data_IF_444270042139
#
_entry.id   IF_444270042139
#
_cell.length_a   1.000
_cell.length_b   1.000
_cell.length_c   1.000
_cell.angle_alpha   90.00
_cell.angle_beta   90.00
_cell.angle_gamma   90.00
#
_symmetry.space_group_name_H-M   'P 1'
#
loop_
_entity.id
_entity.type
_entity.pdbx_description
1 polymer ?
#
# COMPACT_ATOMS: atom_id res chain seq x y z
N UNK A 1 1.96 2.79 5.77
CA UNK A 1 0.93 3.63 6.39
C UNK A 1 1.26 4.26 8.01
N UNK A 2 2.02 3.89 8.73
CA UNK A 2 2.57 4.27 10.39
C UNK A 2 2.49 5.45 10.34
N UNK A 3 3.78 5.96 9.29
CA UNK A 3 4.23 7.55 9.66
C UNK A 3 2.27 8.68 8.98
N UNK A 4 2.00 8.15 8.17
CA UNK A 4 1.10 9.24 7.52
C UNK A 4 -0.20 9.24 9.31
N UNK A 5 -0.30 8.06 9.77
CA UNK A 5 -1.12 8.22 10.67
C UNK A 5 -0.94 8.83 11.71
N UNK A 6 0.33 8.88 12.47
CA UNK A 6 1.07 8.63 13.58
C UNK A 6 1.60 10.57 13.49
N UNK A 7 1.86 10.84 12.04
CA UNK A 7 3.34 11.90 12.07
C UNK A 7 3.16 12.79 11.39
N UNK A 8 2.16 12.74 10.01
CA UNK A 8 1.68 13.67 9.20
C UNK A 8 1.44 14.93 9.96
N UNK A 9 0.21 15.12 10.99
CA UNK A 9 -0.41 16.25 11.07
C UNK A 9 0.89 17.27 11.53
N UNK A 10 1.79 16.57 12.45
CA UNK A 10 3.15 16.80 13.19
C UNK A 10 4.24 18.00 12.31
N UNK A 11 4.25 17.23 10.95
CA UNK A 11 4.99 16.93 9.73
C UNK A 11 4.50 18.28 9.27
N UNK A 12 3.20 18.52 8.86
CA UNK A 12 2.23 19.78 8.31
C UNK A 12 2.34 20.61 9.08
N UNK A 13 2.08 20.91 10.04
CA UNK A 13 2.28 21.84 11.50
C UNK A 13 3.84 22.66 11.09
N UNK A 14 4.93 21.21 10.53
CA UNK A 14 6.15 22.45 9.94
C UNK A 14 5.89 23.47 9.08
N UNK A 15 5.06 23.32 8.20
CA UNK A 15 4.81 24.59 7.68
C UNK A 15 4.00 25.58 7.71
N UNK A 16 4.03 25.87 8.92
CA UNK A 16 2.82 26.35 9.88
C UNK A 16 1.50 26.79 9.93
N UNK A 17 0.87 25.31 9.88
CA UNK A 17 -0.55 24.85 9.10
C UNK A 17 -0.57 24.81 10.67
N UNK A 18 -2.07 25.10 10.97
CA UNK A 18 -2.90 24.80 12.33
C UNK A 18 -3.15 22.75 12.13
N UNK A 19 -3.68 22.37 13.65
CA UNK A 19 -3.51 21.35 13.29
C UNK A 19 -5.08 20.90 12.65
N UNK A 20 -6.18 21.83 12.61
CA UNK A 20 -7.31 21.56 12.00
C UNK A 20 -6.72 21.67 10.59
N UNK A 21 -6.28 22.20 9.65
CA UNK A 21 -5.58 22.78 8.37
C UNK A 21 -5.10 21.16 7.85
N UNK A 22 -4.23 20.17 8.99
CA UNK A 22 -3.31 19.66 8.93
C UNK A 22 -3.93 18.23 9.09
N UNK A 23 -4.65 17.88 9.83
CA UNK A 23 -6.06 17.17 10.00
C UNK A 23 -6.92 17.34 8.88
N UNK A 24 -7.37 18.26 7.91
CA UNK A 24 -8.54 18.00 6.90
C UNK A 24 -7.34 17.91 5.45
N UNK A 25 -6.37 18.17 5.99
CA UNK A 25 -4.97 17.39 4.74
C UNK A 25 -4.94 16.13 5.14
N UNK A 26 -4.80 15.55 6.21
CA UNK A 26 -4.94 13.81 6.37
C UNK A 26 -6.36 13.47 6.00
N UNK A 27 -6.98 14.03 6.58
CA UNK A 27 -8.42 13.28 5.73
C UNK A 27 -8.48 12.76 4.20
N UNK A 28 -8.06 14.25 3.28
CA UNK A 28 -8.04 14.12 2.12
C UNK A 28 -7.63 11.94 1.74
N UNK A 29 -6.78 11.77 2.46
CA UNK A 29 -6.30 10.25 2.28
C UNK A 29 -7.36 8.65 2.29
N UNK A 30 -8.17 9.52 3.22
CA UNK A 30 -9.47 8.78 3.26
C UNK A 30 -10.51 8.67 1.86
N UNK A 31 -10.30 9.75 1.02
CA UNK A 31 -11.20 10.13 0.11
C UNK A 31 -10.36 10.06 -1.42
N UNK A 32 -9.06 9.62 -0.90
CA UNK A 32 -8.43 9.45 -2.08
C UNK A 32 -8.10 7.57 -2.30
N UNK A 33 -8.38 7.07 -0.72
CA UNK A 33 -8.55 5.78 -0.87
C UNK A 33 -9.25 5.12 -1.09
N UNK A 34 -10.78 5.83 -1.12
CA UNK A 34 -11.72 4.97 -1.76
C UNK A 34 -11.86 5.06 -3.45
N UNK A 35 -11.70 6.49 -3.61
CA UNK A 35 -10.87 6.42 -5.57
C UNK A 35 -10.05 5.42 -5.80
N UNK A 36 -8.87 5.08 -4.72
CA UNK A 36 -7.79 4.62 -5.54
C UNK A 36 -8.27 2.89 -5.47
N UNK A 37 -9.32 2.34 -4.41
CA UNK A 37 -10.05 1.16 -4.21
C UNK A 37 -10.09 0.76 -5.52
N UNK A 38 -11.65 2.11 -6.05
CA UNK A 38 -12.47 1.98 -7.13
C UNK A 38 -11.91 1.42 -8.41
N UNK A 39 -10.63 2.35 -8.37
CA UNK A 39 -9.80 2.52 -9.40
C UNK A 39 -9.17 1.35 -9.99
N UNK A 40 -8.09 1.13 -9.14
CA UNK A 40 -7.16 0.07 -9.49
C UNK A 40 -7.71 -0.94 -9.02
N UNK A 41 -8.54 -1.71 -8.22
CA UNK A 41 -9.76 -2.41 -7.86
C UNK A 41 -9.89 -2.92 -9.65
N UNK A 42 -11.35 -1.86 -10.31
CA UNK A 42 -11.50 -2.33 -11.12
C UNK A 42 -10.58 -2.78 -12.42
N UNK A 43 -9.18 -1.90 -12.62
CA UNK A 43 -8.02 -2.28 -13.33
C UNK A 43 -7.65 -3.73 -12.80
N UNK A 44 -7.63 -3.56 -11.84
CA UNK A 44 -6.96 -5.10 -11.12
C UNK A 44 -8.01 -6.61 -11.89
N UNK A 45 -9.17 -6.47 -11.99
CA UNK A 45 -10.05 -7.40 -11.96
C UNK A 45 -9.70 -7.50 -13.74
N UNK A 46 -9.43 -6.56 -14.96
CA UNK A 46 -9.07 -6.95 -15.90
C UNK A 46 -7.67 -7.12 -16.74
N UNK A 47 -6.63 -6.57 -15.85
CA UNK A 47 -5.40 -6.94 -16.55
C UNK A 47 -4.89 -7.82 -15.23
N UNK A 48 -3.75 -7.90 -15.13
CA UNK A 48 -2.93 -8.61 -14.19
C UNK A 48 -2.78 -8.18 -12.87
N UNK A 49 -3.64 -8.73 -11.76
CA UNK A 49 -3.84 -8.29 -10.79
C UNK A 49 -2.28 -7.60 -9.94
N UNK A 50 -1.13 -8.70 -10.14
CA UNK A 50 -0.33 -8.61 -9.68
C UNK A 50 0.74 -7.05 -9.78
N UNK A 51 -0.01 -6.89 -11.38
CA UNK A 51 0.99 -6.20 -12.01
C UNK A 51 0.32 -4.06 -11.31
N UNK A 52 -0.50 -4.50 -11.31
CA UNK A 52 -1.74 -3.44 -11.07
C UNK A 52 -1.44 -3.11 -9.41
N UNK A 53 -1.00 -4.33 -8.49
CA UNK A 53 -0.37 -4.26 -7.26
C UNK A 53 0.88 -4.04 -7.07
N UNK A 54 1.69 -3.24 -8.45
CA UNK A 54 3.16 -3.12 -8.15
C UNK A 54 3.20 -1.57 -8.20
N UNK A 55 1.94 -1.07 -9.29
CA UNK A 55 1.35 -0.08 -9.81
C UNK A 55 1.70 0.98 -8.55
N UNK A 56 0.50 0.40 -8.13
CA UNK A 56 -0.28 0.76 -6.30
C UNK A 56 0.96 0.93 -5.54
N UNK A 57 1.84 0.31 -5.50
CA UNK A 57 3.14 -0.05 -4.30
C UNK A 57 4.12 1.52 -4.75
N UNK A 58 4.07 1.50 -6.69
CA UNK A 58 4.98 2.87 -7.01
C UNK A 58 4.38 3.94 -6.87
N UNK A 59 2.71 4.14 -6.38
CA UNK A 59 2.40 5.56 -6.55
C UNK A 59 2.54 5.74 -4.70
N UNK A 60 2.31 4.43 -4.37
CA UNK A 60 2.93 4.79 -2.36
C UNK A 60 4.41 5.34 -2.18
N UNK A 61 5.88 5.06 -3.14
CA UNK A 61 6.90 5.23 -2.90
C UNK A 61 6.71 6.52 -3.81
N UNK A 62 6.41 7.13 -4.77
CA UNK A 62 6.72 8.72 -5.30
C UNK A 62 5.57 9.27 -4.20
N UNK A 63 4.27 8.81 -3.66
CA UNK A 63 3.84 9.75 -2.55
C UNK A 63 4.88 10.09 -1.32
N UNK A 64 6.08 9.50 -0.90
CA UNK A 64 6.48 9.78 0.25
C UNK A 64 7.81 10.54 -0.18
N UNK A 65 8.32 10.16 -2.02
CA UNK A 65 8.91 11.29 -2.53
C UNK A 65 8.81 12.60 -2.45
N UNK A 66 7.09 12.99 -2.95
CA UNK A 66 6.66 14.03 -2.90
C UNK A 66 6.29 14.74 -1.71
N UNK A 67 6.63 13.69 -0.37
CA UNK A 67 6.32 14.44 1.36
C UNK A 67 7.66 14.96 1.14
N UNK A 68 9.01 14.16 0.66
CA UNK A 68 10.27 14.81 0.81
C UNK A 68 10.80 15.66 0.17
N UNK A 69 9.90 16.05 -0.79
CA UNK A 69 9.81 17.80 -1.80
C UNK A 69 8.93 18.45 -1.62
N UNK A 70 8.17 18.37 -0.18
CA UNK A 70 7.23 18.94 0.26
C UNK A 70 7.79 20.19 0.95
N UNK A 71 7.54 20.88 0.82
CA UNK A 71 8.27 22.86 1.04
C UNK A 71 6.74 23.52 1.72
N UNK A 72 5.55 22.91 1.89
CA UNK A 72 4.41 23.70 1.73
C UNK A 72 3.38 22.84 2.07
N UNK A 73 2.07 23.05 2.49
CA UNK A 73 0.70 21.81 3.15
C UNK A 73 0.34 21.69 1.86
N UNK A 74 0.17 22.23 0.33
CA UNK A 74 -0.50 22.01 -0.36
C UNK A 74 0.56 20.97 -1.12
N UNK A 75 1.82 21.51 -1.41
CA UNK A 75 2.34 19.76 -1.82
C UNK A 75 2.59 18.53 -1.52
N UNK A 76 2.47 18.62 0.65
CA UNK A 76 2.37 18.06 1.33
C UNK A 76 1.23 17.45 1.49
N UNK A 77 -0.38 18.09 1.00
CA UNK A 77 -1.52 17.34 1.12
C UNK A 77 -1.30 16.49 -0.77
N UNK A 78 -0.73 16.97 -1.62
CA UNK A 78 -0.38 16.02 -2.76
C UNK A 78 0.26 14.79 -2.51
N UNK A 79 1.07 15.07 -1.62
CA UNK A 79 1.83 13.41 -1.08
C UNK A 79 1.41 12.71 -0.75
N UNK A 80 0.25 13.11 0.40
CA UNK A 80 -0.54 12.08 1.08
C UNK A 80 -1.75 11.55 0.48
N UNK A 81 -2.28 12.41 -0.64
CA UNK A 81 -3.09 12.38 -1.47
C UNK A 81 -2.96 10.80 -2.47
N UNK A 82 -2.01 11.18 -2.85
CA UNK A 82 -0.46 10.03 -3.64
C UNK A 82 -0.93 8.76 -2.80
N UNK A 83 -0.61 8.53 -1.83
CA UNK A 83 -0.15 7.67 -0.26
C UNK A 83 -1.65 6.94 -0.11
N UNK A 84 -2.97 8.01 -0.03
CA UNK A 84 -4.23 7.47 0.24
C UNK A 84 -4.61 6.55 -1.02
N UNK A 85 -4.48 7.34 -1.95
CA UNK A 85 -4.93 6.25 -3.35
C UNK A 85 -3.81 5.07 -3.09
N UNK A 86 -2.92 4.98 -3.26
CA UNK A 86 -2.51 3.44 -2.97
C UNK A 86 -2.82 2.66 -1.88
N UNK A 87 -3.81 3.08 -0.50
CA UNK A 87 -3.55 2.40 0.05
C UNK A 87 -5.07 1.39 0.20
N UNK A 88 -5.96 1.91 0.25
CA UNK A 88 -6.94 0.77 -0.21
C UNK A 88 -7.26 -0.40 -0.90
N UNK A 89 -6.57 0.17 -2.65
CA UNK A 89 -6.47 -0.79 -3.32
C UNK A 89 -5.34 -1.92 -3.00
N UNK A 90 -4.75 -1.51 -2.19
CA UNK A 90 -3.42 -2.75 -1.69
C UNK A 90 -4.43 -3.76 -0.88
N UNK A 91 -5.33 -3.69 0.06
CA UNK A 91 -6.23 -4.26 0.70
C UNK A 91 -6.71 -4.94 -0.14
N UNK A 92 -7.79 -4.79 -1.23
CA UNK A 92 -8.39 -5.43 -2.41
C UNK A 92 -7.81 -5.89 -3.31
N UNK A 93 -6.30 -5.63 -3.98
CA UNK A 93 -5.42 -6.50 -5.07
C UNK A 93 -4.76 -7.53 -4.48
N UNK A 94 -4.10 -7.58 -2.79
CA UNK A 94 -3.29 -8.67 -2.55
C UNK A 94 -4.26 -9.61 -1.72
N UNK A 95 -5.84 -9.08 -1.67
CA UNK A 95 -6.52 -10.15 -1.68
C UNK A 95 -7.16 -11.18 -2.66
N UNK A 96 -7.15 -10.08 -3.80
CA UNK A 96 -7.19 -10.91 -5.53
C UNK A 96 -6.14 -11.93 -5.47
N UNK A 97 -4.94 -11.53 -5.71
CA UNK A 97 -3.48 -12.00 -5.37
C UNK A 97 -3.35 -12.85 -4.90
N UNK A 98 -3.77 -12.79 -3.52
CA UNK A 98 -3.50 -14.11 -2.65
C UNK A 98 -4.85 -15.32 -2.71
N UNK A 99 -5.71 -15.12 -3.54
CA UNK A 99 -6.63 -15.79 -3.84
C UNK A 99 -6.17 -16.89 -5.03
N UNK A 100 -5.74 -16.19 -5.63
CA UNK A 100 -5.19 -16.53 -7.18
C UNK A 100 -4.08 -17.82 -6.64
N UNK A 101 -2.79 -17.15 -5.73
CA UNK A 101 -2.02 -17.96 -5.34
C UNK A 101 -2.42 -19.17 -4.61
N UNK A 102 -2.83 -18.68 -3.64
CA UNK A 102 -3.68 -19.88 -2.29
C UNK A 102 -4.88 -20.83 -2.10
N UNK A 103 -5.67 -20.54 -3.32
CA UNK A 103 -6.82 -20.91 -3.63
C UNK A 103 -7.47 -20.21 -2.54
N UNK A 104 -8.65 -20.23 -2.30
CA UNK A 104 -9.96 -19.36 -1.60
C UNK A 104 -10.01 -19.94 0.01
N UNK A 105 -10.03 -21.14 0.15
CA UNK A 105 -9.54 -21.97 1.42
C UNK A 105 -8.65 -22.13 2.08
N UNK A 106 -7.32 -21.40 1.93
CA UNK A 106 -6.49 -21.06 2.60
C UNK A 106 -6.17 -19.54 2.52
N UNK A 107 -7.12 -18.61 1.96
CA UNK A 107 -7.40 -17.22 2.30
C UNK A 107 -6.76 -16.61 3.43
N UNK A 108 -8.35 -17.18 4.33
CA UNK A 108 -8.58 -16.73 5.56
C UNK A 108 -6.92 -16.95 6.46
N UNK A 109 -6.13 -17.86 6.05
CA UNK A 109 -4.57 -18.82 7.11
C UNK A 109 -3.84 -17.37 6.66
N UNK A 110 -3.23 -17.19 4.87
CA UNK A 110 -2.55 -16.41 4.54
C UNK A 110 -3.11 -14.79 5.16
N UNK A 111 -4.26 -14.64 4.73
CA UNK A 111 -4.22 -13.02 4.98
C UNK A 111 -4.25 -12.99 6.67
N UNK A 112 -4.90 -13.96 7.29
CA UNK A 112 -4.53 -13.89 9.04
C UNK A 112 -2.77 -13.44 9.51
N UNK A 113 -1.83 -14.23 8.62
CA UNK A 113 -1.02 -13.77 9.10
C UNK A 113 -0.33 -12.47 8.78
N UNK A 114 -0.81 -12.28 6.79
CA UNK A 114 -0.20 -10.69 6.79
C UNK A 114 -0.78 -9.56 8.07
N UNK A 115 -2.30 -10.24 8.34
CA UNK A 115 -3.10 -9.09 8.75
C UNK A 115 -2.17 -8.97 10.48
N UNK A 116 -1.52 -10.50 10.86
CA UNK A 116 -1.05 -10.30 12.26
C UNK A 116 0.14 -9.75 12.12
N UNK A 117 1.18 -9.73 11.23
CA UNK A 117 2.66 -9.43 11.09
C UNK A 117 2.80 -7.71 10.72
N UNK A 118 1.94 -7.19 10.25
CA UNK A 118 1.76 -5.73 9.66
C UNK A 118 1.52 -4.98 10.61
N UNK A 119 0.91 -5.29 11.97
CA UNK A 119 0.46 -4.35 13.29
C UNK A 119 2.04 -3.89 13.73
N UNK A 120 3.01 -5.00 13.49
CA UNK A 120 4.26 -5.04 13.62
C UNK A 120 5.23 -4.11 13.36
N UNK A 121 5.18 -4.24 11.92
CA UNK A 121 5.93 -3.48 10.58
C UNK A 121 5.33 -1.84 11.05
N UNK A 122 4.39 -1.24 11.25
CA UNK A 122 3.45 -0.37 11.56
C UNK A 122 4.30 0.32 12.70
N UNK A 123 3.86 -0.47 13.94
CA UNK A 123 4.37 -0.02 15.21
C UNK A 123 5.89 0.15 15.07
N UNK A 124 6.98 -0.27 14.85
CA UNK A 124 8.04 -0.31 14.31
C UNK A 124 8.60 0.80 13.47
N UNK A 125 7.96 0.81 12.45
CA UNK A 125 8.06 2.44 11.63
C UNK A 125 7.65 3.40 12.34
N UNK A 126 6.81 3.52 12.78
CA UNK A 126 6.17 5.01 13.91
C UNK A 126 7.21 5.47 14.72
N UNK A 127 7.65 3.84 15.34
CA UNK A 127 8.64 4.43 16.73
C UNK A 127 9.24 4.83 16.18
N UNK A 128 10.39 4.30 15.02
CA UNK A 128 11.81 4.72 14.34
C UNK A 128 11.60 6.09 14.25
N UNK A 129 10.41 6.05 13.26
CA UNK A 129 10.31 7.86 12.74
C UNK A 129 10.22 8.81 13.82
N UNK A 130 9.88 8.44 14.92
CA UNK A 130 9.61 9.30 16.35
C UNK A 130 11.12 9.72 16.56
N UNK A 131 11.72 8.26 16.78
CA UNK A 131 13.12 8.31 16.93
C UNK A 131 14.26 9.27 16.36
N UNK A 132 13.98 9.12 14.98
CA UNK A 132 14.77 9.72 14.01
C UNK A 132 14.27 11.47 13.96
N UNK A 133 13.39 11.70 14.71
CA UNK A 133 12.41 12.76 14.57
C UNK A 133 13.27 13.53 15.76
N UNK A 134 13.06 13.07 16.69
CA UNK A 134 13.64 13.11 18.08
C UNK A 134 15.26 13.93 18.12
N UNK A 135 16.54 12.45 17.12
CA UNK A 135 17.70 12.83 16.95
C UNK A 135 18.08 13.80 15.95
N UNK A 136 17.07 14.55 15.14
CA UNK A 136 17.76 15.23 13.98
C UNK A 136 17.03 16.47 13.96
N UNK A 137 15.36 16.62 14.23
CA UNK A 137 14.68 17.65 14.09
C UNK A 137 14.01 17.33 12.82
N UNK A 138 13.90 16.46 12.42
CA UNK A 138 13.66 15.87 10.72
C UNK A 138 13.18 14.70 10.27
N UNK A 139 12.00 14.45 9.78
CA UNK A 139 11.43 12.99 9.20
C UNK A 139 12.10 12.78 8.09
N UNK A 140 12.99 13.82 7.32
CA UNK A 140 13.45 13.16 5.88
C UNK A 140 14.14 11.59 5.76
N UNK A 141 14.69 11.25 7.07
CA UNK A 141 15.19 10.10 6.85
C UNK A 141 14.04 8.92 7.18
N UNK A 142 12.96 9.33 7.36
CA UNK A 142 12.22 8.22 7.82
C UNK A 142 11.08 8.55 6.21
N UNK A 143 11.02 9.32 5.72
CA UNK A 143 10.44 9.77 4.38
C UNK A 143 11.15 8.58 3.84
N UNK A 144 12.48 9.04 3.34
CA UNK A 144 13.49 8.24 2.25
C UNK A 144 13.48 6.61 2.66
N UNK A 145 13.12 6.40 3.80
CA UNK A 145 12.83 4.78 3.99
C UNK A 145 11.94 3.85 3.68
N UNK A 146 10.52 5.02 4.18
CA UNK A 146 9.14 4.65 3.56
C UNK A 146 9.49 4.70 1.92
N UNK A 147 10.10 5.58 1.21
CA UNK A 147 9.82 5.74 -0.39
C UNK A 147 10.97 4.45 -0.50
N UNK A 148 11.69 4.00 0.21
CA UNK A 148 12.57 2.88 -0.24
C UNK A 148 11.97 1.84 -0.41
N UNK A 149 10.83 1.68 0.73
CA UNK A 149 10.32 0.13 0.92
C UNK A 149 8.89 0.30 0.00
N UNK A 150 8.76 1.42 -0.35
CA UNK A 150 7.30 1.29 -1.37
C UNK A 150 7.95 1.04 -2.93
N UNK A 151 9.56 1.39 -2.88
CA UNK A 151 9.81 1.17 -4.31
C UNK A 151 10.14 0.03 -5.02
N UNK A 152 10.81 -0.64 -3.83
CA UNK A 152 11.37 -1.82 -3.34
C UNK A 152 10.36 -2.84 -3.48
N UNK A 153 9.35 -2.55 -2.57
CA UNK A 153 7.62 -3.43 -3.19
C UNK A 153 7.15 -3.73 -4.16
N UNK A 154 7.40 -2.66 -5.22
CA UNK A 154 6.91 -2.33 -6.38
C UNK A 154 7.61 -3.21 -7.31
N UNK A 155 8.77 -3.00 -7.13
CA UNK A 155 9.87 -3.91 -7.69
C UNK A 155 9.98 -5.46 -7.37
N UNK A 156 9.97 -5.38 -6.62
CA UNK A 156 9.43 -7.27 -5.84
C UNK A 156 8.27 -8.21 -6.51
N UNK A 157 7.29 -7.42 -6.38
CA UNK A 157 6.25 -7.43 -6.81
C UNK A 157 5.63 -7.27 -8.04
N UNK A 158 6.92 -6.58 -8.88
CA UNK A 158 6.68 -6.38 -10.64
C UNK A 158 7.59 -7.36 -11.14
N UNK A 159 8.61 -7.70 -10.65
CA UNK A 159 9.62 -9.21 -11.47
C UNK A 159 8.92 -9.73 -11.74
N UNK A 160 8.45 -10.78 -13.13
CA UNK A 160 8.15 -11.67 -13.38
C UNK A 160 8.41 -13.11 -12.78
N UNK A 161 7.69 -13.51 -11.54
CA UNK A 161 8.12 -14.96 -11.14
C UNK A 161 7.45 -16.19 -12.43
N UNK A 162 8.50 -17.07 -12.46
CA UNK A 162 8.04 -17.99 -13.44
C UNK A 162 6.49 -18.56 -12.85
N UNK A 163 5.83 -18.54 -14.04
CA UNK A 163 4.22 -19.17 -13.79
C UNK A 163 4.39 -20.23 -13.10
N UNK A 164 3.99 -20.59 -11.61
CA UNK A 164 3.34 -21.47 -11.54
C UNK A 164 1.86 -22.02 -11.59
N UNK A 165 2.40 -22.87 -12.77
CA UNK A 165 1.24 -23.53 -14.00
C UNK A 165 0.31 -23.76 -12.84
N UNK A 166 -1.11 -23.06 -13.31
CA UNK A 166 -2.10 -22.85 -12.78
C UNK A 166 -1.92 -24.63 -12.68
N UNK A 167 -2.89 -25.17 -11.55
CA UNK A 167 -3.48 -26.71 -11.54
C UNK A 167 -3.93 -26.73 -12.58
N UNK A 168 -4.30 -27.69 -13.77
CA UNK A 168 -4.85 -27.79 -14.12
C UNK A 168 -5.87 -28.03 -13.74
N UNK A 169 -6.91 -27.01 -14.02
CA UNK A 169 -8.43 -27.84 -12.83
C UNK A 169 -9.09 -28.93 -14.07
N UNK A 170 -8.71 -30.06 -13.68
CA UNK A 170 -8.70 -31.53 -14.02
C UNK A 170 -9.87 -31.10 -14.62
N UNK A 171 -10.15 -31.16 -16.48
CA UNK A 171 -11.06 -31.02 -16.98
C UNK A 171 -11.03 -32.68 -17.22
N UNK A 172 -10.41 -33.27 -16.99
CA UNK A 172 -10.69 -34.58 -17.44
C UNK A 172 -11.91 -35.19 -16.38
N UNK A 173 -11.58 -35.01 -15.05
CA UNK A 173 -12.34 -35.04 -14.05
C UNK A 173 -13.66 -34.83 -14.75
N UNK A 174 -13.90 -33.78 -14.78
CA UNK A 174 -15.24 -33.33 -15.30
C UNK A 174 -16.29 -33.97 -16.60
N UNK A 175 -15.19 -34.50 -17.27
CA UNK A 175 -15.63 -34.90 -18.59
C UNK A 175 -15.35 -36.62 -18.14
N UNK A 176 -15.21 -37.25 -17.32
CA UNK A 176 -15.51 -38.31 -16.77
C UNK A 176 -17.02 -38.38 -16.23
N UNK A 177 -17.15 -37.68 -15.84
CA UNK A 177 -18.52 -37.37 -14.77
C UNK A 177 -19.82 -37.63 -15.73
N UNK A 178 -19.37 -36.97 -17.07
CA UNK A 178 -20.54 -37.00 -17.91
C UNK A 178 -20.48 -38.06 -18.68
N UNK A 179 -19.68 -39.45 -18.71
CA UNK A 179 -19.45 -40.29 -19.55
C UNK A 179 -20.49 -41.93 -18.54
N UNK A 180 -21.09 -41.57 -17.99
CA UNK A 180 -22.01 -42.50 -16.79
C UNK A 180 -23.28 -42.28 -16.71
#
# INVERSE_FOLDING_TARGET
MGFVNAHFVAYAEGFGASSIVAAGALATVGVTGVIGALTFGNIGDRYNTRYILAVAYSFRGIGYGVLLLANSLPLATVGVMIIGASWTSVISLTGSVSAEQFGLRRLGTVYGAIFGIMPLGAASGVWIAGRVYDSQGSYDLALWAAMAVGLTSAALIGVPKYQQLAPEIDRSAAAAATAD
#
